data_IF_422994902128
#
_entry.id   IF_422994902128
#
_cell.length_a   1.000
_cell.length_b   1.000
_cell.length_c   1.000
_cell.angle_alpha   90.00
_cell.angle_beta   90.00
_cell.angle_gamma   90.00
#
_symmetry.space_group_name_H-M   'P 1'
#
loop_
_entity.id
_entity.type
_entity.pdbx_description
1 polymer ?
#
# COMPACT_ATOMS: atom_id res chain seq x y z
N UNK A 1 -20.27 25.70 -19.80
CA UNK A 1 -19.77 25.04 -21.52
C UNK A 1 -18.79 25.90 -21.03
N UNK A 2 -17.32 25.00 -21.06
CA UNK A 2 -16.16 25.36 -21.48
C UNK A 2 -15.37 25.16 -22.46
N UNK A 3 -15.66 25.88 -23.45
CA UNK A 3 -14.53 26.06 -24.67
C UNK A 3 -13.23 25.23 -24.62
N UNK A 4 -12.96 23.72 -24.69
CA UNK A 4 -11.76 23.28 -24.85
C UNK A 4 -11.73 23.39 -26.33
N UNK A 5 -10.05 24.47 -26.75
CA UNK A 5 -9.56 24.40 -27.80
C UNK A 5 -9.45 22.78 -28.66
N UNK A 6 -9.98 23.04 -30.19
CA UNK A 6 -10.32 22.12 -30.69
C UNK A 6 -9.27 21.20 -31.85
N UNK A 7 -7.86 22.01 -31.49
CA UNK A 7 -6.83 22.05 -32.29
C UNK A 7 -5.73 21.03 -32.36
N UNK A 8 -5.55 20.50 -31.66
CA UNK A 8 -4.48 19.93 -30.31
C UNK A 8 -4.39 18.18 -30.50
N UNK A 9 -5.62 17.38 -30.86
CA UNK A 9 -5.62 16.08 -30.99
C UNK A 9 -5.28 15.57 -32.63
N UNK A 10 -4.80 14.57 -32.56
CA UNK A 10 -4.52 13.73 -33.45
C UNK A 10 -5.63 12.47 -33.53
N UNK A 11 -6.02 11.94 -34.75
CA UNK A 11 -6.94 11.24 -34.75
C UNK A 11 -7.07 10.13 -36.42
N UNK A 12 -7.55 8.99 -36.40
CA UNK A 12 -7.87 8.38 -37.85
C UNK A 12 -7.99 9.41 -39.14
N UNK A 13 -7.00 9.17 -40.25
CA UNK A 13 -7.28 9.96 -41.36
C UNK A 13 -6.66 11.07 -41.14
N UNK A 14 -6.29 11.46 -40.29
CA UNK A 14 -5.27 12.57 -40.27
C UNK A 14 -4.11 13.05 -41.20
N UNK A 15 -3.76 13.55 -41.43
CA UNK A 15 -2.27 14.04 -42.59
C UNK A 15 -1.80 15.39 -42.09
N UNK A 16 -0.56 14.82 -41.19
CA UNK A 16 0.01 16.18 -40.85
C UNK A 16 1.45 15.52 -40.24
N UNK A 17 2.71 16.63 -40.45
CA UNK A 17 3.97 16.52 -39.98
C UNK A 17 4.22 15.66 -38.34
N UNK A 18 2.70 16.32 -37.48
CA UNK A 18 2.90 15.53 -36.13
C UNK A 18 2.21 14.30 -36.37
N UNK A 19 2.12 13.67 -37.03
CA UNK A 19 1.59 12.04 -37.02
C UNK A 19 2.93 11.56 -37.19
N UNK A 20 3.98 11.92 -37.68
CA UNK A 20 5.54 11.64 -37.82
C UNK A 20 6.09 11.03 -36.52
N UNK A 21 5.78 12.51 -36.00
CA UNK A 21 6.52 12.56 -33.95
C UNK A 21 5.59 11.62 -33.29
N UNK A 22 4.09 11.36 -33.48
CA UNK A 22 3.26 10.44 -32.59
C UNK A 22 3.77 9.38 -33.29
N UNK A 23 4.18 8.17 -34.28
CA UNK A 23 4.76 7.33 -34.37
C UNK A 23 6.31 7.04 -33.92
N UNK A 24 7.24 8.30 -33.73
CA UNK A 24 8.41 8.33 -33.49
C UNK A 24 7.83 8.65 -31.74
N UNK A 25 7.02 8.86 -31.01
CA UNK A 25 6.82 8.84 -29.54
C UNK A 25 6.68 7.49 -28.91
N UNK A 26 5.44 7.00 -29.71
CA UNK A 26 5.19 5.53 -29.99
C UNK A 26 6.13 4.54 -29.61
N UNK A 27 7.08 4.70 -30.28
CA UNK A 27 8.14 3.52 -30.64
C UNK A 27 8.92 3.65 -29.07
N UNK A 28 9.03 4.87 -29.17
CA UNK A 28 10.09 5.75 -27.89
C UNK A 28 9.02 4.89 -26.58
N UNK A 29 7.78 5.48 -26.61
CA UNK A 29 7.11 4.53 -25.22
C UNK A 29 7.15 3.20 -25.53
N UNK A 30 7.86 2.56 -26.22
CA UNK A 30 8.04 1.17 -25.99
C UNK A 30 6.82 -0.09 -27.19
N UNK A 31 5.97 0.85 -27.88
CA UNK A 31 5.13 0.37 -28.79
C UNK A 31 5.67 -0.42 -29.89
N UNK A 32 5.34 -1.78 -29.96
CA UNK A 32 6.38 -2.10 -30.76
C UNK A 32 5.02 -2.99 -31.77
N UNK A 33 4.86 -2.69 -33.03
CA UNK A 33 4.34 -2.98 -33.67
C UNK A 33 4.55 -3.03 -35.27
N UNK A 34 4.42 -3.56 -36.00
CA UNK A 34 4.84 -3.93 -37.73
C UNK A 34 3.60 -2.50 -38.37
N UNK A 35 4.81 -1.96 -39.45
CA UNK A 35 4.14 -0.76 -40.10
C UNK A 35 4.04 0.43 -39.24
N UNK A 36 4.37 0.52 -37.85
CA UNK A 36 4.35 1.53 -37.22
C UNK A 36 6.28 2.42 -37.53
N UNK A 37 6.66 2.04 -37.99
CA UNK A 37 8.26 2.65 -37.83
C UNK A 37 7.80 4.07 -39.34
N UNK A 38 8.17 5.71 -39.23
CA UNK A 38 8.22 6.11 -40.15
C UNK A 38 8.78 5.83 -41.05
N UNK A 39 9.94 4.98 -41.65
CA UNK A 39 10.86 4.41 -42.36
C UNK A 39 10.43 3.21 -43.03
N UNK A 40 9.23 2.61 -41.96
CA UNK A 40 8.62 1.35 -42.50
C UNK A 40 7.09 1.49 -43.34
N UNK A 41 6.89 2.68 -43.90
CA UNK A 41 5.60 3.06 -44.65
C UNK A 41 5.93 4.02 -45.71
N UNK A 42 4.97 4.18 -46.47
CA UNK A 42 5.08 4.96 -48.05
C UNK A 42 5.21 6.36 -47.36
N UNK A 43 4.18 6.49 -46.46
CA UNK A 43 3.73 8.01 -46.32
C UNK A 43 3.53 8.02 -44.76
N UNK A 44 4.65 8.43 -43.80
CA UNK A 44 4.52 8.81 -42.27
C UNK A 44 3.78 9.92 -41.98
N UNK A 45 3.36 10.43 -42.68
CA UNK A 45 2.33 11.66 -42.09
C UNK A 45 0.85 11.23 -42.14
N UNK A 46 0.39 10.09 -42.17
CA UNK A 46 -0.99 9.76 -42.16
C UNK A 46 -1.07 8.93 -41.17
N UNK A 47 -2.42 9.06 -40.10
CA UNK A 47 -2.85 8.54 -39.57
C UNK A 47 -3.41 7.64 -39.70
N UNK A 48 -2.62 6.38 -40.36
CA UNK A 48 -3.41 4.98 -40.63
C UNK A 48 -3.93 4.02 -39.39
N UNK A 49 -4.17 3.08 -39.92
CA UNK A 49 -4.88 1.89 -39.02
C UNK A 49 -3.62 1.39 -37.93
N UNK A 50 -2.32 1.72 -38.08
CA UNK A 50 -1.50 1.37 -37.79
C UNK A 50 -0.90 2.11 -36.73
N UNK A 51 -1.33 3.10 -36.55
CA UNK A 51 -1.17 4.60 -35.86
C UNK A 51 -2.41 4.04 -34.77
N UNK A 52 -3.49 4.15 -35.41
CA UNK A 52 -4.94 3.75 -34.37
C UNK A 52 -4.87 2.76 -33.31
N UNK A 53 -4.07 1.64 -34.27
CA UNK A 53 -3.73 0.52 -32.94
C UNK A 53 -2.95 0.76 -32.00
N UNK A 54 -1.70 1.40 -32.53
CA UNK A 54 -0.54 1.85 -31.33
C UNK A 54 -0.99 2.38 -30.44
N UNK A 55 -1.34 3.78 -31.02
CA UNK A 55 -2.19 5.05 -29.86
C UNK A 55 -3.66 4.40 -29.29
N UNK A 56 -4.33 2.85 -29.28
CA UNK A 56 -5.07 2.43 -28.31
C UNK A 56 -4.38 1.43 -27.54
N UNK A 57 -3.20 0.33 -28.18
CA UNK A 57 -2.57 0.14 -27.28
C UNK A 57 -1.94 0.80 -26.34
N UNK A 58 -1.32 2.01 -26.50
CA UNK A 58 -0.78 2.74 -25.72
C UNK A 58 -1.62 3.52 -24.54
N UNK A 59 -2.57 3.90 -25.20
CA UNK A 59 -3.95 4.53 -24.12
C UNK A 59 -4.20 2.50 -23.46
N UNK A 60 -4.48 2.07 -23.62
CA UNK A 60 -4.31 0.88 -22.79
C UNK A 60 -3.56 0.39 -21.91
N UNK A 61 -2.08 0.57 -22.40
CA UNK A 61 -1.12 0.40 -21.18
C UNK A 61 -0.89 1.35 -20.21
N UNK A 62 -1.11 2.71 -20.50
CA UNK A 62 -1.33 3.64 -19.31
C UNK A 62 -3.01 4.24 -18.97
N UNK A 63 -3.93 3.10 -19.13
CA UNK A 63 -5.20 3.25 -17.97
C UNK A 63 -5.61 4.54 -18.96
N UNK A 64 -5.20 5.10 -20.10
CA UNK A 64 -5.93 6.24 -20.62
C UNK A 64 -7.53 5.27 -21.19
N UNK A 65 -8.71 6.56 -21.29
CA UNK A 65 -9.68 6.18 -22.49
C UNK A 65 -9.32 5.77 -23.78
N UNK A 66 -9.67 4.42 -24.08
CA UNK A 66 -9.28 4.05 -25.28
C UNK A 66 -9.84 4.24 -26.65
N UNK A 67 -9.73 5.72 -26.98
CA UNK A 67 -10.55 6.47 -27.87
C UNK A 67 -9.52 5.81 -29.44
N UNK A 68 -8.71 5.87 -29.48
CA UNK A 68 -7.67 5.90 -30.64
C UNK A 68 -7.61 7.23 -30.85
N UNK A 69 -7.69 8.40 -30.54
CA UNK A 69 -6.94 10.06 -30.40
C UNK A 69 -6.46 10.19 -29.29
N UNK A 70 -5.14 10.80 -30.19
CA UNK A 70 -4.16 11.53 -29.67
C UNK A 70 -4.42 12.72 -29.41
N UNK A 71 -5.29 12.70 -27.96
CA UNK A 71 -5.71 14.22 -27.66
C UNK A 71 -4.57 14.76 -26.45
N UNK A 72 -5.01 15.79 -25.48
CA UNK A 72 -3.99 15.91 -24.99
C UNK A 72 -3.77 15.42 -23.50
N UNK A 73 -4.26 14.14 -23.26
CA UNK A 73 -3.91 13.41 -22.13
C UNK A 73 -2.89 12.19 -22.41
N UNK A 74 -3.48 11.91 -23.87
CA UNK A 74 -2.57 10.73 -24.38
C UNK A 74 -1.03 11.28 -24.68
N UNK A 75 -1.22 12.76 -25.24
CA UNK A 75 0.19 13.68 -25.65
C UNK A 75 0.46 13.72 -24.43
N UNK A 76 0.35 14.01 -23.17
CA UNK A 76 1.09 14.26 -22.00
C UNK A 76 1.78 13.32 -21.22
N UNK A 77 0.90 11.72 -21.66
CA UNK A 77 1.40 10.57 -21.30
C UNK A 77 2.33 10.06 -22.25
N UNK A 78 2.66 10.18 -23.21
CA UNK A 78 3.71 10.30 -24.59
C UNK A 78 4.53 11.40 -24.08
N UNK A 79 5.09 12.30 -23.49
CA UNK A 79 5.99 13.04 -23.15
C UNK A 79 6.84 12.65 -21.90
N UNK A 80 5.75 11.85 -21.11
CA UNK A 80 6.41 11.62 -20.08
C UNK A 80 7.06 10.05 -20.11
N UNK A 81 6.42 9.71 -21.18
CA UNK A 81 7.28 7.98 -21.55
C UNK A 81 8.47 7.85 -22.61
N UNK A 82 8.96 9.53 -22.41
CA UNK A 82 9.89 10.12 -23.25
C UNK A 82 11.20 9.46 -23.09
N UNK A 83 11.80 9.69 -21.07
CA UNK A 83 12.72 9.65 -21.08
C UNK A 83 12.60 8.46 -19.99
N UNK A 84 13.72 7.61 -19.99
CA UNK A 84 13.96 6.90 -19.04
C UNK A 84 15.03 6.83 -18.41
N UNK A 85 15.03 6.52 -17.15
CA UNK A 85 15.78 6.55 -15.58
C UNK A 85 17.54 6.45 -16.51
N UNK A 86 18.01 7.63 -16.63
CA UNK A 86 19.39 7.67 -16.95
C UNK A 86 19.56 8.67 -18.09
N UNK A 87 18.44 9.32 -18.84
CA UNK A 87 18.63 9.59 -20.04
C UNK A 87 19.16 11.57 -19.44
N UNK A 88 18.35 11.78 -18.86
CA UNK A 88 19.05 13.27 -18.25
C UNK A 88 19.17 13.52 -16.62
N UNK A 89 20.11 14.89 -16.26
CA UNK A 89 19.77 15.16 -14.62
C UNK A 89 18.76 15.60 -14.25
N UNK A 90 18.30 15.46 -13.12
CA UNK A 90 16.53 15.94 -12.23
C UNK A 90 17.25 16.34 -10.99
N UNK A 91 16.80 17.47 -11.00
CA UNK A 91 16.43 18.22 -10.20
C UNK A 91 15.41 18.75 -9.62
N UNK A 92 15.36 19.45 -8.42
CA UNK A 92 14.24 20.34 -8.16
C UNK A 92 14.96 21.98 -8.48
N UNK A 93 13.82 22.91 -9.00
CA UNK A 93 14.30 24.30 -8.72
C UNK A 93 13.08 24.91 -8.66
N UNK A 94 12.82 26.00 -7.40
CA UNK A 94 12.05 26.49 -7.14
C UNK A 94 10.92 27.53 -8.65
N UNK A 95 11.65 27.89 -9.36
CA UNK A 95 11.58 29.10 -10.14
C UNK A 95 11.16 28.42 -11.66
N UNK A 96 11.56 27.10 -12.00
CA UNK A 96 11.32 26.34 -12.80
C UNK A 96 10.28 25.09 -12.94
N UNK A 97 9.55 24.90 -14.02
CA UNK A 97 8.55 23.83 -13.93
C UNK A 97 9.31 22.77 -13.62
N UNK A 98 8.14 21.48 -13.12
CA UNK A 98 8.59 20.54 -11.93
C UNK A 98 9.48 19.41 -13.55
N UNK A 99 9.90 19.06 -13.40
CA UNK A 99 10.23 17.70 -13.65
C UNK A 99 9.33 16.77 -13.96
N UNK A 100 8.78 16.07 -14.72
CA UNK A 100 7.90 14.86 -15.19
C UNK A 100 8.11 14.13 -16.15
N UNK A 101 7.89 12.77 -16.09
CA UNK A 101 7.95 11.72 -16.69
C UNK A 101 8.51 10.26 -15.35
N UNK A 102 8.65 9.16 -16.58
CA UNK A 102 8.93 7.79 -16.69
C UNK A 102 9.91 7.57 -15.71
N UNK A 103 10.89 8.34 -16.05
CA UNK A 103 12.21 8.37 -15.01
C UNK A 103 12.30 9.33 -13.91
N UNK A 104 11.38 9.77 -13.76
CA UNK A 104 10.81 10.60 -12.31
C UNK A 104 10.90 9.62 -11.55
N UNK A 105 9.26 9.17 -12.07
CA UNK A 105 8.70 8.05 -11.72
C UNK A 105 9.73 6.56 -11.21
N UNK A 106 10.55 6.10 -11.99
CA UNK A 106 11.56 5.40 -11.64
C UNK A 106 12.36 5.67 -10.66
N UNK A 107 12.49 6.83 -10.78
CA UNK A 107 13.52 7.25 -9.61
C UNK A 107 13.15 7.01 -8.45
N UNK A 108 12.10 7.76 -8.08
CA UNK A 108 11.08 7.61 -7.21
C UNK A 108 10.51 5.86 -6.35
N UNK A 109 10.43 5.37 -7.59
CA UNK A 109 10.75 3.71 -7.14
C UNK A 109 12.01 3.25 -6.87
N UNK A 110 13.38 3.99 -7.23
CA UNK A 110 14.21 3.26 -6.69
C UNK A 110 14.65 3.97 -4.85
N UNK A 111 14.16 4.83 -5.29
CA UNK A 111 14.08 5.59 -3.75
C UNK A 111 13.58 4.98 -3.06
N UNK A 112 12.31 4.72 -3.35
CA UNK A 112 11.35 3.97 -2.39
C UNK A 112 11.96 2.96 -2.31
N UNK A 113 12.28 2.35 -2.95
CA UNK A 113 12.99 0.41 -2.93
C UNK A 113 14.17 0.82 -1.80
N UNK A 114 15.06 1.60 -2.12
CA UNK A 114 15.94 2.11 -1.05
C UNK A 114 15.65 2.49 0.42
N UNK A 115 14.56 2.74 0.39
CA UNK A 115 13.86 3.15 1.55
C UNK A 115 14.31 4.77 1.87
N UNK A 116 14.78 5.88 1.00
CA UNK A 116 14.87 7.28 0.74
C UNK A 116 13.33 8.25 0.37
N UNK A 117 12.59 7.33 -0.09
CA UNK A 117 11.01 8.02 -1.05
C UNK A 117 9.98 7.74 -0.30
N UNK A 118 8.81 8.49 0.71
CA UNK A 118 7.96 7.89 1.03
C UNK A 118 6.79 8.44 0.62
N UNK A 119 6.59 9.37 -0.98
CA UNK A 119 5.89 10.15 -1.12
C UNK A 119 4.84 8.82 -2.08
N UNK A 120 4.01 9.89 -2.83
CA UNK A 120 3.27 8.87 -4.17
C UNK A 120 3.91 8.68 -5.11
N UNK A 121 4.31 7.44 -6.05
CA UNK A 121 5.00 7.56 -7.24
C UNK A 121 4.19 8.84 -8.59
N UNK A 122 4.47 9.72 -8.14
CA UNK A 122 3.59 10.01 -9.31
C UNK A 122 4.25 10.69 -10.57
N UNK A 123 6.08 10.36 -10.58
CA UNK A 123 6.32 10.75 -11.99
C UNK A 123 6.73 12.60 -11.89
N UNK A 124 6.82 12.79 -11.04
CA UNK A 124 7.14 14.50 -10.74
C UNK A 124 8.22 14.79 -9.90
N UNK A 125 9.28 15.36 -10.25
CA UNK A 125 10.38 16.04 -8.92
C UNK A 125 10.44 17.12 -8.66
N UNK A 126 9.05 16.83 -7.21
CA UNK A 126 9.20 17.89 -6.53
C UNK A 126 10.50 17.86 -5.25
N UNK A 127 10.00 19.14 -4.58
CA UNK A 127 10.72 18.98 -2.51
C UNK A 127 11.03 17.66 -2.32
N UNK A 128 9.68 16.86 -2.24
CA UNK A 128 9.66 15.44 -1.89
C UNK A 128 11.08 14.69 -2.35
N UNK A 129 11.21 14.49 -3.70
CA UNK A 129 12.24 13.93 -4.42
C UNK A 129 13.71 14.23 -4.70
N UNK A 130 13.25 15.71 -4.81
CA UNK A 130 14.79 16.48 -4.45
C UNK A 130 15.51 16.09 -2.58
N UNK A 131 14.62 16.07 -1.33
CA UNK A 131 14.94 15.49 -0.41
C UNK A 131 15.06 14.55 -0.55
N UNK A 132 14.56 13.51 -0.84
CA UNK A 132 14.94 12.52 -0.51
C UNK A 132 16.15 11.73 -1.74
N UNK A 133 16.51 12.29 -2.81
CA UNK A 133 17.79 12.58 -3.09
C UNK A 133 19.02 12.44 -2.75
N UNK A 134 19.20 14.01 -1.91
CA UNK A 134 20.01 14.34 -0.67
C UNK A 134 20.08 13.72 0.07
N UNK A 135 19.41 13.02 0.77
CA UNK A 135 19.55 12.21 2.09
C UNK A 135 19.79 10.55 0.93
N UNK A 136 19.96 10.25 0.12
CA UNK A 136 20.90 9.14 -0.89
C UNK A 136 22.17 9.59 -0.82
N UNK A 137 22.50 10.70 -1.42
CA UNK A 137 23.83 11.10 -1.62
C UNK A 137 24.58 10.99 -0.28
N UNK A 138 23.83 11.45 0.51
CA UNK A 138 24.65 11.83 2.17
C UNK A 138 24.82 9.97 2.73
N UNK A 139 23.75 9.22 2.54
CA UNK A 139 24.29 8.20 2.96
C UNK A 139 25.10 7.23 1.71
N UNK A 140 25.92 6.88 0.83
CA UNK A 140 26.88 7.18 -0.36
C UNK A 140 27.80 7.59 -0.36
N UNK A 141 28.08 8.43 0.83
CA UNK A 141 29.36 9.61 0.49
C UNK A 141 29.37 9.92 0.06
N UNK A 142 28.37 10.82 -0.90
CA UNK A 142 29.15 11.82 -1.64
C UNK A 142 27.86 13.37 -1.60
N UNK A 143 28.15 14.26 -1.61
CA UNK A 143 27.63 15.66 -1.38
C UNK A 143 26.04 15.52 -1.81
N UNK A 144 25.59 15.73 -0.66
CA UNK A 144 23.96 15.68 -1.18
C UNK A 144 23.06 16.50 -1.61
N UNK A 145 23.15 17.24 -2.80
CA UNK A 145 22.81 18.35 -3.70
C UNK A 145 21.51 18.10 -3.52
N UNK A 146 21.11 16.68 -3.81
CA UNK A 146 19.33 16.54 -4.06
C UNK A 146 19.31 16.91 -5.59
N UNK A 147 20.55 16.78 -6.86
CA UNK A 147 20.47 16.48 -7.79
C UNK A 147 20.75 15.39 -7.97
N UNK A 148 19.77 14.41 -8.79
CA UNK A 148 20.09 13.26 -9.96
C UNK A 148 20.54 13.09 -10.71
N UNK A 149 22.15 13.43 -10.55
CA UNK A 149 23.09 13.29 -11.39
C UNK A 149 23.88 11.76 -12.46
N UNK A 150 24.81 12.03 -13.34
CA UNK A 150 25.03 10.71 -13.49
C UNK A 150 26.22 9.97 -12.28
N UNK A 151 26.48 10.92 -11.23
CA UNK A 151 27.45 10.29 -10.16
C UNK A 151 26.30 9.30 -9.80
N UNK A 152 25.14 10.08 -8.92
CA UNK A 152 24.72 9.80 -8.08
C UNK A 152 23.63 8.16 -8.80
N UNK A 153 23.70 8.43 -9.97
CA UNK A 153 22.84 6.80 -10.89
C UNK A 153 23.47 5.96 -10.41
N UNK A 154 24.92 5.80 -11.14
CA UNK A 154 26.12 5.45 -10.94
C UNK A 154 25.94 4.87 -9.26
N UNK A 155 26.44 5.83 -8.33
CA UNK A 155 25.94 5.01 -6.82
C UNK A 155 25.01 4.36 -6.53
N UNK A 156 23.80 5.20 -7.14
CA UNK A 156 22.07 3.92 -6.73
C UNK A 156 22.46 2.46 -7.79
N UNK A 157 22.70 2.29 -8.52
CA UNK A 157 23.08 1.89 -9.63
C UNK A 157 23.74 0.32 -8.84
N UNK A 158 24.76 0.60 -8.40
CA UNK A 158 25.69 -0.54 -7.20
C UNK A 158 25.09 -0.72 -6.42
N UNK A 159 24.66 0.17 -5.70
CA UNK A 159 23.22 -0.17 -4.49
C UNK A 159 21.89 -1.15 -4.55
N UNK A 160 20.94 -0.77 -5.50
CA UNK A 160 20.12 -1.95 -6.26
C UNK A 160 20.76 -2.78 -6.88
N UNK A 161 22.12 -3.37 -7.45
CA UNK A 161 22.78 -4.28 -7.74
C UNK A 161 23.04 -5.74 -5.95
N UNK A 162 23.05 -5.01 -5.22
CA UNK A 162 23.83 -5.21 -4.46
C UNK A 162 22.93 -6.01 -3.42
N UNK A 163 21.38 -5.31 -3.41
CA UNK A 163 20.06 -5.19 -2.33
C UNK A 163 19.07 -5.72 -3.40
N UNK A 164 18.86 -7.13 -2.69
CA UNK A 164 17.30 -7.57 -3.27
C UNK A 164 16.45 -6.66 -2.74
N UNK A 165 15.44 -6.85 -3.24
CA UNK A 165 13.88 -5.60 -2.91
C UNK A 165 13.80 -5.90 -1.60
N UNK A 166 14.28 -7.46 -0.81
CA UNK A 166 13.65 -7.82 0.80
C UNK A 166 14.75 -6.62 1.63
N UNK A 167 15.74 -6.50 0.95
CA UNK A 167 16.98 -6.08 1.91
C UNK A 167 17.30 -4.54 2.14
N UNK A 168 16.81 -3.90 0.92
CA UNK A 168 16.18 -2.47 0.89
C UNK A 168 15.47 -2.01 2.21
N UNK A 169 14.56 -2.10 1.70
CA UNK A 169 13.49 -1.91 2.85
C UNK A 169 13.82 -2.28 4.10
N UNK A 170 14.62 -3.39 4.53
CA UNK A 170 15.08 -3.78 6.00
C UNK A 170 15.93 -2.27 6.61
N UNK A 171 16.51 -1.34 5.67
CA UNK A 171 17.77 -0.82 6.62
C UNK A 171 17.07 0.69 7.02
N UNK A 172 15.53 0.86 6.59
CA UNK A 172 14.88 1.97 6.77
C UNK A 172 13.97 2.41 7.19
N UNK A 173 12.88 1.20 7.09
CA UNK A 173 11.42 0.92 7.64
C UNK A 173 12.18 1.12 9.33
N UNK A 174 13.60 0.79 9.69
CA UNK A 174 14.26 0.97 10.86
C UNK A 174 14.43 2.52 11.58
N UNK A 175 14.39 3.44 10.79
CA UNK A 175 14.76 4.72 11.11
C UNK A 175 13.86 5.73 11.08
N UNK A 176 12.92 4.98 10.76
CA UNK A 176 11.50 6.04 11.04
C UNK A 176 10.49 5.19 12.12
N UNK A 177 10.57 4.22 12.28
CA UNK A 177 10.41 3.45 13.70
C UNK A 177 11.19 3.76 14.98
N UNK A 178 12.40 4.01 14.59
CA UNK A 178 13.52 5.21 15.71
C UNK A 178 13.39 6.10 15.91
N UNK A 179 12.58 6.81 15.40
CA UNK A 179 12.66 8.38 15.89
C UNK A 179 11.06 8.78 16.74
N UNK A 180 10.39 7.66 17.11
CA UNK A 180 9.48 7.35 18.29
C UNK A 180 9.53 5.90 18.81
N UNK A 181 10.53 5.99 19.88
CA UNK A 181 9.89 4.01 20.76
C UNK A 181 9.15 3.33 20.17
N UNK A 182 10.23 2.14 19.87
CA UNK A 182 9.49 0.89 20.00
C UNK A 182 7.96 0.23 20.73
N UNK A 183 7.75 1.26 21.43
CA UNK A 183 6.44 1.11 21.77
C UNK A 183 5.19 1.88 21.19
N UNK A 184 4.02 0.86 21.64
CA UNK A 184 2.78 1.27 21.09
C UNK A 184 2.02 2.60 21.74
N UNK A 185 2.34 3.13 23.13
CA UNK A 185 2.55 4.07 23.65
C UNK A 185 1.96 5.51 22.15
N UNK A 186 0.55 6.69 22.69
CA UNK A 186 0.85 7.72 22.13
C UNK A 186 0.13 7.11 20.50
N UNK A 187 0.15 6.11 20.22
CA UNK A 187 -0.22 5.86 18.63
C UNK A 187 -1.92 5.83 18.59
N UNK A 188 -2.41 6.03 17.27
CA UNK A 188 -3.63 6.20 17.34
C UNK A 188 -3.89 4.83 16.40
N UNK A 189 -4.73 3.64 17.16
CA UNK A 189 -5.11 3.04 15.74
C UNK A 189 -6.55 2.60 15.77
N UNK A 190 -7.23 2.28 14.36
CA UNK A 190 -8.58 2.29 14.22
C UNK A 190 -8.93 0.66 14.11
N UNK A 191 -9.68 0.66 14.98
CA UNK A 191 -10.42 -0.79 14.93
C UNK A 191 -11.70 -1.18 14.58
N UNK A 192 -12.26 -2.00 13.68
CA UNK A 192 -13.79 -2.12 13.00
C UNK A 192 -14.03 -3.54 13.07
N UNK A 193 -15.26 -3.90 12.94
CA UNK A 193 -15.62 -5.36 13.12
C UNK A 193 -16.64 -5.49 12.39
N UNK A 194 -16.79 -6.60 11.99
CA UNK A 194 -18.05 -7.02 10.67
C UNK A 194 -19.12 -7.24 11.64
N UNK A 195 -19.91 -6.96 10.57
CA UNK A 195 -21.77 -6.94 11.37
C UNK A 195 -22.42 -8.04 11.01
N UNK A 196 -21.79 -9.09 10.22
CA UNK A 196 -22.62 -10.03 9.38
C UNK A 196 -23.77 -10.56 10.98
N UNK A 197 -24.69 -10.92 10.64
CA UNK A 197 -25.75 -11.73 11.53
C UNK A 197 -25.97 -12.65 10.99
N UNK A 198 -25.40 -13.50 10.34
CA UNK A 198 -25.56 -15.19 9.72
C UNK A 198 -24.67 -15.54 10.59
N UNK A 199 -25.93 -16.85 11.33
CA UNK A 199 -25.41 -17.33 12.32
C UNK A 199 -25.27 -19.18 11.69
N UNK A 200 -23.66 -19.01 12.75
CA UNK A 200 -22.92 -20.43 11.69
C UNK A 200 -24.12 -21.74 12.01
N UNK A 201 -24.24 -22.48 11.24
CA UNK A 201 -25.44 -24.14 11.15
C UNK A 201 -24.03 -25.00 12.25
N UNK A 202 -23.20 -24.82 12.49
CA UNK A 202 -21.76 -26.07 12.75
C UNK A 202 -21.24 -25.31 14.55
N UNK A 203 -21.88 -24.60 14.85
CA UNK A 203 -21.43 -24.36 16.20
C UNK A 203 -22.20 -23.33 17.25
N UNK A 204 -22.28 -23.13 18.29
CA UNK A 204 -22.64 -21.68 18.99
C UNK A 204 -21.56 -21.50 19.86
N UNK A 205 -21.39 -20.14 20.47
CA UNK A 205 -20.78 -19.99 21.24
C UNK A 205 -20.36 -20.48 22.49
N UNK A 206 -19.40 -21.00 23.51
CA UNK A 206 -19.22 -22.00 23.95
C UNK A 206 -19.41 -21.63 25.29
N UNK A 207 -19.78 -20.74 25.91
CA UNK A 207 -19.78 -20.34 27.04
C UNK A 207 -21.08 -19.85 27.37
N UNK A 208 -21.96 -19.16 26.72
CA UNK A 208 -23.19 -18.69 26.31
C UNK A 208 -23.86 -19.25 25.61
N UNK A 209 -23.91 -20.41 24.85
CA UNK A 209 -24.86 -20.73 24.06
C UNK A 209 -25.38 -20.24 22.79
N UNK A 210 -25.08 -18.85 23.15
CA UNK A 210 -25.40 -17.87 21.35
C UNK A 210 -25.30 -18.34 20.70
N UNK A 211 -25.99 -17.90 19.31
CA UNK A 211 -25.94 -18.42 17.98
C UNK A 211 -24.60 -17.32 17.51
N UNK A 212 -23.68 -17.97 16.91
CA UNK A 212 -22.32 -18.00 16.95
C UNK A 212 -22.19 -16.68 15.11
N UNK A 213 -22.22 -16.00 15.05
CA UNK A 213 -22.24 -14.97 14.07
C UNK A 213 -20.80 -14.10 13.89
N UNK A 214 -20.62 -13.74 12.56
CA UNK A 214 -19.61 -12.36 12.45
C UNK A 214 -19.30 -11.61 13.72
N UNK A 215 -20.82 -10.63 13.61
CA UNK A 215 -21.05 -9.71 14.74
C UNK A 215 -20.36 -10.25 16.09
N UNK A 216 -20.89 -11.21 16.79
CA UNK A 216 -20.37 -12.11 17.69
C UNK A 216 -19.41 -12.05 17.96
N UNK A 217 -17.83 -13.11 16.99
CA UNK A 217 -16.79 -12.86 17.12
C UNK A 217 -16.28 -11.63 16.96
N UNK A 218 -16.38 -11.05 15.69
CA UNK A 218 -15.89 -9.61 15.34
C UNK A 218 -15.60 -9.15 16.59
N UNK A 219 -16.81 -8.73 17.07
CA UNK A 219 -16.86 -7.66 18.20
C UNK A 219 -16.43 -8.12 19.62
N UNK A 220 -15.50 -9.38 19.72
CA UNK A 220 -15.76 -10.41 20.82
C UNK A 220 -14.08 -9.87 20.42
N UNK A 221 -13.28 -10.20 19.87
CA UNK A 221 -11.83 -10.22 19.65
C UNK A 221 -11.83 -8.66 18.73
N UNK A 222 -12.41 -7.77 18.75
CA UNK A 222 -11.83 -6.34 18.26
C UNK A 222 -11.95 -5.41 20.12
N UNK A 223 -12.88 -5.75 20.70
CA UNK A 223 -12.82 -5.74 22.02
C UNK A 223 -11.64 -5.78 22.92
N UNK A 224 -11.11 -7.02 22.68
CA UNK A 224 -9.86 -7.88 23.49
C UNK A 224 -8.60 -7.03 22.13
N UNK A 225 -8.54 -6.75 21.68
CA UNK A 225 -7.60 -6.07 20.87
C UNK A 225 -7.40 -4.73 21.18
N UNK A 226 -8.94 -3.83 21.54
CA UNK A 226 -8.51 -2.71 21.92
C UNK A 226 -8.27 -2.54 23.39
N UNK A 227 -8.85 -3.33 24.47
CA UNK A 227 -8.25 -3.35 25.82
C UNK A 227 -6.51 -3.89 26.07
N UNK A 228 -6.28 -4.42 24.88
CA UNK A 228 -4.67 -4.92 24.95
C UNK A 228 -4.15 -3.47 24.31
N UNK A 229 -4.60 -3.04 23.36
CA UNK A 229 -3.51 -1.97 22.86
C UNK A 229 -3.78 -0.83 23.77
N UNK A 230 -5.24 -0.17 24.33
CA UNK A 230 -4.84 0.87 25.42
C UNK A 230 -4.30 0.25 26.50
N UNK A 231 -3.94 -0.61 27.04
CA UNK A 231 -3.24 -1.00 27.92
C UNK A 231 -2.22 -1.22 27.93
N UNK A 232 -0.60 -0.92 26.58
CA UNK A 232 0.17 -0.51 26.18
C UNK A 232 0.23 0.98 26.06
N UNK A 233 -0.83 1.48 26.03
CA UNK A 233 -0.68 2.96 25.97
C UNK A 233 -1.14 3.54 24.53
N UNK A 234 -1.75 2.41 23.71
CA UNK A 234 -1.89 3.08 22.43
C UNK A 234 -3.55 3.53 22.20
N UNK A 235 -4.26 5.20 22.08
CA UNK A 235 -5.24 5.61 21.45
C UNK A 235 -5.97 4.46 20.79
N UNK A 236 -7.37 4.11 20.90
CA UNK A 236 -8.00 3.31 19.88
C UNK A 236 -9.57 3.84 19.55
N UNK A 237 -9.63 4.31 18.40
CA UNK A 237 -10.87 4.47 17.91
C UNK A 237 -11.52 3.30 17.42
N UNK A 238 -12.87 3.18 17.49
CA UNK A 238 -13.76 1.67 17.30
C UNK A 238 -14.74 2.77 16.30
N UNK A 239 -14.77 2.11 15.41
CA UNK A 239 -16.13 2.62 14.36
C UNK A 239 -17.52 2.71 14.71
N UNK A 240 -17.90 1.94 15.82
CA UNK A 240 -19.14 2.38 16.64
C UNK A 240 -19.30 3.16 17.00
N UNK A 241 -18.41 4.57 17.86
CA UNK A 241 -18.15 5.35 18.61
C UNK A 241 -17.75 6.67 17.23
N UNK A 242 -18.26 6.28 15.37
CA UNK A 242 -18.07 7.17 14.96
C UNK A 242 -19.92 7.67 14.41
N UNK A 243 -20.63 8.35 15.40
CA UNK A 243 -21.97 8.12 14.58
C UNK A 243 -21.97 9.99 14.33
N UNK A 244 -21.73 10.34 13.33
CA UNK A 244 -21.90 11.52 13.15
C UNK A 244 -22.96 12.37 14.17
N UNK A 245 -22.36 13.22 14.73
CA UNK A 245 -22.76 13.92 15.70
C UNK A 245 -23.79 14.68 14.33
N UNK A 246 -24.96 15.29 14.49
CA UNK A 246 -25.69 15.79 13.83
C UNK A 246 -25.09 17.36 13.93
N UNK A 247 -25.13 17.56 12.44
CA UNK A 247 -24.38 18.97 12.12
C UNK A 247 -24.66 20.21 12.71
N UNK A 248 -23.59 20.53 13.14
CA UNK A 248 -23.93 21.27 14.12
C UNK A 248 -23.14 21.66 15.06
N UNK A 249 -21.83 22.02 14.63
CA UNK A 249 -20.80 23.16 15.09
C UNK A 249 -19.71 23.02 14.66
N UNK A 250 -18.90 24.24 14.68
CA UNK A 250 -18.00 24.31 13.27
C UNK A 250 -16.69 24.32 14.19
N UNK A 251 -15.91 23.70 14.88
CA UNK A 251 -15.04 23.48 15.54
C UNK A 251 -14.50 22.51 14.36
N UNK A 252 -13.24 22.60 13.52
CA UNK A 252 -12.71 22.01 12.61
C UNK A 252 -11.10 21.39 13.96
N UNK A 253 -11.31 20.66 14.88
CA UNK A 253 -10.37 19.54 15.02
C UNK A 253 -9.76 18.86 14.23
N UNK A 254 -8.49 19.49 14.16
CA UNK A 254 -7.54 18.99 13.10
C UNK A 254 -8.07 16.98 13.27
N UNK A 255 -8.57 16.41 12.43
CA UNK A 255 -8.87 15.15 12.63
C UNK A 255 -7.05 14.18 12.62
N UNK A 256 -7.32 14.03 13.73
CA UNK A 256 -6.03 12.91 14.12
C UNK A 256 -6.12 11.46 12.96
N UNK A 257 -5.28 11.60 11.86
CA UNK A 257 -5.17 10.50 11.25
C UNK A 257 -4.44 9.39 11.35
N UNK A 258 -5.45 8.32 12.00
CA UNK A 258 -4.58 6.48 12.55
C UNK A 258 -3.32 6.25 11.77
N UNK A 259 -2.82 5.67 12.74
CA UNK A 259 -1.73 5.62 12.20
C UNK A 259 -1.64 3.48 11.23
N UNK A 260 -2.60 3.18 11.76
CA UNK A 260 -3.25 1.96 11.36
C UNK A 260 -4.38 1.82 11.68
N UNK A 261 -4.81 1.04 10.47
CA UNK A 261 -6.29 0.64 10.73
C UNK A 261 -6.86 -0.60 10.34
N UNK A 262 -7.69 -1.49 11.71
CA UNK A 262 -7.44 -3.32 11.16
C UNK A 262 -8.97 -2.91 11.18
N UNK A 263 -9.67 -4.03 10.04
CA UNK A 263 -11.15 -4.50 10.09
C UNK A 263 -11.03 -6.14 10.25
N UNK A 264 -11.63 -6.46 11.16
CA UNK A 264 -11.97 -7.89 11.78
C UNK A 264 -13.05 -8.35 11.36
N UNK A 265 -12.84 -9.83 10.23
CA UNK A 265 -13.88 -10.43 9.71
C UNK A 265 -14.06 -12.02 9.94
N UNK A 266 -15.14 -12.46 9.67
CA UNK A 266 -15.32 -14.07 9.43
C UNK A 266 -15.90 -14.10 8.41
N UNK A 267 -15.27 -15.05 7.30
CA UNK A 267 -15.72 -15.37 6.05
C UNK A 267 -16.99 -16.41 5.80
N UNK A 268 -17.67 -16.66 4.92
CA UNK A 268 -18.68 -17.20 4.45
C UNK A 268 -18.85 -18.07 3.08
N UNK A 269 -18.67 -18.89 2.81
CA UNK A 269 -18.88 -19.57 1.58
C UNK A 269 -19.98 -21.03 1.85
N UNK A 270 -20.75 -21.35 0.47
CA UNK A 270 -21.88 -22.24 0.35
C UNK A 270 -21.20 -23.29 0.63
N UNK A 271 -19.64 -23.59 0.19
CA UNK A 271 -18.37 -24.92 0.30
C UNK A 271 -18.32 -25.23 1.65
N UNK A 272 -18.70 -26.01 2.71
CA UNK A 272 -18.31 -26.61 3.84
C UNK A 272 -16.95 -26.48 3.61
N UNK A 273 -16.23 -27.06 2.84
CA UNK A 273 -14.48 -27.66 2.57
C UNK A 273 -13.69 -26.35 2.66
N UNK A 274 -14.34 -24.91 2.72
CA UNK A 274 -13.73 -23.59 2.91
C UNK A 274 -13.10 -23.47 3.78
N UNK A 275 -12.07 -23.69 4.52
CA UNK A 275 -11.96 -23.24 5.88
C UNK A 275 -10.05 -22.29 6.02
N UNK A 276 -9.89 -21.53 6.82
CA UNK A 276 -8.85 -20.89 7.18
C UNK A 276 -8.19 -19.03 7.24
N UNK A 277 -7.40 -18.98 7.78
CA UNK A 277 -7.63 -17.63 7.52
C UNK A 277 -6.10 -16.74 6.55
N UNK A 278 -7.27 -15.53 6.07
CA UNK A 278 -6.62 -14.41 5.40
C UNK A 278 -5.82 -13.14 5.92
N UNK A 279 -5.11 -12.38 5.38
CA UNK A 279 -5.14 -11.05 5.28
C UNK A 279 -4.94 -10.55 4.14
N UNK A 280 -5.66 -9.20 4.32
CA UNK A 280 -5.58 -8.51 3.02
C UNK A 280 -4.89 -6.99 3.04
N UNK A 281 -4.68 -6.40 2.07
CA UNK A 281 -3.73 -5.23 1.73
C UNK A 281 -4.21 -4.17 1.56
N UNK A 282 -4.23 -2.91 0.90
CA UNK A 282 -4.14 -2.15 -0.37
C UNK A 282 -3.19 -2.31 -1.33
N UNK A 283 -3.61 -3.15 -2.30
CA UNK A 283 -2.71 -3.24 -3.19
C UNK A 283 -4.15 -4.15 -4.95
N UNK A 284 -3.09 -4.27 -5.97
CA UNK A 284 -2.72 -4.91 -7.23
C UNK A 284 -3.21 -6.17 -7.61
N UNK A 285 -4.55 -7.01 -7.39
CA UNK A 285 -4.61 -8.32 -7.36
C UNK A 285 -3.80 -9.16 -8.45
N UNK A 286 -4.13 -8.37 -9.64
CA UNK A 286 -3.36 -8.78 -10.69
C UNK A 286 -1.68 -8.92 -10.85
N UNK A 287 -1.05 -8.62 -10.23
CA UNK A 287 0.33 -7.91 -9.55
C UNK A 287 0.77 -8.52 -8.59
N UNK A 288 0.11 -8.49 -7.72
CA UNK A 288 0.42 -8.75 -6.61
C UNK A 288 1.17 -7.16 -5.88
N UNK A 289 1.38 -6.36 -6.37
CA UNK A 289 2.15 -5.08 -6.32
C UNK A 289 1.48 -4.26 -4.83
N UNK A 290 1.65 -3.93 -3.82
CA UNK A 290 1.40 -3.10 -2.76
C UNK A 290 1.36 -2.03 -3.08
N UNK A 291 0.53 -1.37 -3.27
CA UNK A 291 -0.10 -0.07 -3.35
C UNK A 291 -0.45 0.66 -1.53
N UNK A 292 -0.36 0.01 -0.50
CA UNK A 292 0.12 0.00 0.70
C UNK A 292 1.20 -0.97 1.32
N UNK A 293 2.43 -0.14 1.53
CA UNK A 293 3.86 -1.01 2.03
C UNK A 293 3.49 -1.28 3.35
N UNK A 294 3.50 -0.53 4.06
CA UNK A 294 3.38 -0.53 5.79
C UNK A 294 2.21 -1.54 5.64
N UNK A 295 0.50 -1.80 5.49
CA UNK A 295 -0.50 -2.26 5.07
C UNK A 295 0.07 -3.90 4.74
N UNK A 296 0.82 -3.71 3.84
CA UNK A 296 1.30 -5.11 3.36
C UNK A 296 2.19 -5.90 4.42
N UNK A 297 3.15 -4.68 5.09
CA UNK A 297 4.01 -5.32 6.07
C UNK A 297 2.76 -6.33 7.33
N UNK A 298 2.04 -5.09 7.42
CA UNK A 298 1.44 -5.48 8.73
C UNK A 298 0.64 -6.76 8.51
N UNK A 299 -0.42 -6.96 7.35
CA UNK A 299 -0.68 -8.01 7.01
C UNK A 299 0.11 -9.54 6.76
N UNK A 300 1.23 -9.35 6.46
CA UNK A 300 1.94 -10.59 6.47
C UNK A 300 2.19 -10.55 8.02
N UNK A 301 2.84 -9.72 9.04
CA UNK A 301 2.99 -10.11 10.31
C UNK A 301 1.58 -10.75 10.95
N UNK A 302 0.51 -10.05 10.74
CA UNK A 302 -0.63 -10.44 11.41
C UNK A 302 -0.85 -12.19 10.96
N UNK A 303 -0.68 -12.68 9.63
CA UNK A 303 -1.21 -13.81 8.87
C UNK A 303 -0.38 -14.68 9.97
N UNK A 304 1.23 -14.71 9.79
CA UNK A 304 2.54 -14.94 10.45
C UNK A 304 2.06 -15.47 12.15
N UNK A 305 1.75 -14.42 12.88
CA UNK A 305 1.10 -14.36 14.33
C UNK A 305 -0.22 -15.25 14.35
N UNK A 306 -0.71 -15.10 13.58
CA UNK A 306 -2.13 -15.83 13.50
C UNK A 306 -1.90 -17.34 13.39
N UNK A 307 -1.38 -17.67 12.30
CA UNK A 307 -1.06 -19.22 11.99
C UNK A 307 -0.04 -19.72 12.91
N UNK A 308 1.21 -19.13 13.53
CA UNK A 308 2.19 -19.61 14.77
C UNK A 308 1.34 -20.13 16.05
N UNK A 309 0.45 -19.50 16.24
CA UNK A 309 -0.68 -19.70 17.74
C UNK A 309 -1.75 -20.25 17.33
N UNK A 310 -2.45 -20.54 16.47
CA UNK A 310 -3.64 -21.29 15.80
C UNK A 310 -3.54 -22.47 14.96
N UNK A 311 -4.54 -23.40 15.19
CA UNK A 311 -4.72 -24.72 14.09
C UNK A 311 -5.22 -24.24 12.78
N UNK A 312 -6.10 -22.92 12.18
CA UNK A 312 -6.42 -22.36 11.11
C UNK A 312 -5.52 -22.82 9.65
N UNK A 313 -5.97 -23.08 8.67
CA UNK A 313 -4.95 -23.27 7.65
C UNK A 313 -4.52 -21.86 7.51
N UNK A 314 -3.13 -21.65 6.44
CA UNK A 314 -2.97 -20.66 6.19
C UNK A 314 -3.19 -19.91 4.56
N UNK A 315 -4.16 -19.24 4.58
CA UNK A 315 -4.48 -18.93 3.20
C UNK A 315 -3.77 -17.82 2.64
N UNK A 316 -3.16 -17.19 3.12
CA UNK A 316 -2.14 -16.60 2.66
C UNK A 316 -2.50 -14.90 2.61
N UNK A 317 -1.63 -14.02 2.07
CA UNK A 317 -1.96 -12.57 2.12
C UNK A 317 -1.65 -12.13 0.89
N UNK A 318 -3.10 -11.17 0.57
CA UNK A 318 -3.63 -10.76 -0.35
C UNK A 318 -3.54 -9.21 -0.81
N UNK A 319 -3.12 -8.56 -2.07
CA UNK A 319 -3.44 -7.15 -2.00
C UNK A 319 -4.97 -7.26 -2.87
N UNK A 320 -6.13 -6.38 -2.24
CA UNK A 320 -7.46 -6.05 -2.51
C UNK A 320 -7.69 -4.41 -3.17
N UNK A 321 -8.41 -4.29 -4.19
CA UNK A 321 -9.01 -2.70 -4.21
C UNK A 321 -10.06 -2.41 -3.69
N UNK A 322 -10.18 -2.94 -2.29
CA UNK A 322 -11.76 -2.93 -1.34
C UNK A 322 -11.92 -1.29 -0.63
N UNK A 323 -12.67 -0.64 -0.78
CA UNK A 323 -12.68 0.58 -0.11
C UNK A 323 -12.50 0.68 1.43
N UNK A 324 -12.67 -0.41 2.30
CA UNK A 324 -12.26 -0.59 3.76
C UNK A 324 -10.60 -0.46 3.97
N UNK A 325 -10.16 -0.80 2.48
CA UNK A 325 -8.79 -1.05 2.60
C UNK A 325 -8.11 0.52 2.52
N UNK A 326 -8.68 1.37 1.48
CA UNK A 326 -8.62 2.43 1.08
C UNK A 326 -9.14 3.63 1.76
N UNK A 327 -8.12 3.61 3.11
CA UNK A 327 -8.67 5.03 3.93
C UNK A 327 -7.37 5.64 3.67
N UNK A 328 -7.67 7.02 3.59
CA UNK A 328 -6.99 7.89 3.45
C UNK A 328 -5.85 8.32 4.12
N UNK A 329 -4.72 8.43 4.03
CA UNK A 329 -3.63 8.70 4.46
C UNK A 329 -3.44 7.13 5.75
N UNK A 330 -3.94 6.36 6.04
CA UNK A 330 -4.04 5.42 7.24
C UNK A 330 -3.78 4.00 6.23
N UNK A 331 -2.36 3.47 6.53
CA UNK A 331 -2.77 1.89 6.19
C UNK A 331 -3.40 0.99 6.72
N UNK A 332 -4.22 0.22 6.13
CA UNK A 332 -5.53 -0.66 6.51
C UNK A 332 -4.89 -2.10 6.13
N UNK A 333 -5.54 -2.97 7.40
CA UNK A 333 -5.33 -4.39 6.94
C UNK A 333 -6.54 -4.95 7.18
N UNK A 334 -7.33 -6.09 6.52
CA UNK A 334 -8.71 -6.76 6.94
C UNK A 334 -7.94 -8.70 7.27
N UNK A 335 -8.39 -8.74 8.00
CA UNK A 335 -8.39 -10.05 8.73
C UNK A 335 -9.89 -10.52 8.37
N UNK A 336 -9.70 -11.83 7.74
CA UNK A 336 -10.80 -13.04 8.01
C UNK A 336 -9.91 -13.87 8.87
N UNK A 337 -10.74 -14.19 9.90
CA UNK A 337 -9.86 -14.90 10.97
C UNK A 337 -10.44 -16.19 10.91
N UNK A 338 -11.23 -16.97 9.86
CA UNK A 338 -11.74 -18.15 9.82
C UNK A 338 -13.25 -18.66 9.22
N UNK A 339 -13.48 -19.42 8.52
CA UNK A 339 -15.03 -19.62 8.04
C UNK A 339 -16.10 -20.03 8.80
N UNK A 340 -17.40 -19.12 9.20
CA UNK A 340 -18.44 -19.67 9.87
C UNK A 340 -18.96 -20.49 9.35
N UNK A 341 -19.28 -21.06 7.94
CA UNK A 341 -19.62 -21.89 6.71
C UNK A 341 -18.79 -23.26 7.48
N UNK A 342 -17.98 -23.05 8.21
CA UNK A 342 -16.62 -24.64 8.06
C UNK A 342 -17.15 -25.21 9.81
N UNK A 343 -17.13 -26.79 9.75
CA UNK A 343 -17.24 -27.15 11.28
C UNK A 343 -15.98 -27.01 11.58
N UNK A 344 -14.92 -27.16 11.33
CA UNK A 344 -13.67 -27.09 12.18
C UNK A 344 -13.53 -25.47 12.92
N UNK A 345 -13.93 -24.28 11.74
CA UNK A 345 -13.48 -22.83 11.71
C UNK A 345 -14.11 -22.55 13.30
N UNK A 346 -15.63 -23.04 12.43
CA UNK A 346 -16.27 -22.58 13.77
C UNK A 346 -16.17 -23.01 15.33
N UNK A 347 -16.01 -24.06 15.20
CA UNK A 347 -15.94 -24.89 16.45
C UNK A 347 -14.52 -24.16 17.23
N UNK A 348 -13.76 -23.74 16.58
CA UNK A 348 -12.60 -23.03 17.20
C UNK A 348 -13.15 -21.33 17.31
N UNK A 349 -13.53 -20.92 16.35
CA UNK A 349 -13.92 -19.82 16.62
C UNK A 349 -15.26 -19.75 17.76
N UNK A 350 -15.82 -20.53 18.13
CA UNK A 350 -16.77 -20.46 19.31
C UNK A 350 -15.94 -20.54 20.84
N UNK A 351 -15.04 -20.76 20.68
CA UNK A 351 -13.55 -21.03 21.68
C UNK A 351 -13.36 -19.65 22.08
N UNK A 352 -13.91 -18.51 23.92
CA UNK A 352 -13.32 -17.70 23.69
C UNK A 352 -11.76 -17.41 24.40
N UNK A 353 -11.53 -19.09 24.38
CA UNK A 353 -9.83 -19.03 24.37
C UNK A 353 -8.88 -18.65 23.34
N UNK A 354 -9.62 -19.52 22.15
CA UNK A 354 -8.88 -19.36 21.09
C UNK A 354 -9.26 -17.75 20.20
N UNK A 355 -10.43 -17.49 20.64
CA UNK A 355 -10.29 -15.72 20.20
C UNK A 355 -9.37 -14.76 21.02
N UNK A 356 -9.09 -15.36 22.51
CA UNK A 356 -8.31 -14.15 23.01
C UNK A 356 -6.97 -14.41 22.69
N UNK A 357 -6.62 -15.72 21.78
CA UNK A 357 -5.32 -16.15 21.43
C UNK A 357 -4.89 -15.04 19.89
N UNK A 358 -6.18 -15.13 19.41
CA UNK A 358 -6.06 -14.38 17.90
C UNK A 358 -5.83 -12.83 17.93
N UNK A 359 -6.49 -12.26 19.16
CA UNK A 359 -6.03 -10.90 19.75
C UNK A 359 -4.50 -10.72 19.95
N UNK A 360 -4.59 -11.34 21.12
CA UNK A 360 -2.93 -11.32 21.41
C UNK A 360 -1.97 -11.76 20.15
N UNK A 361 -2.39 -12.41 19.11
CA UNK A 361 -1.31 -12.72 17.65
C UNK A 361 -1.03 -11.04 16.87
N UNK A 362 -2.60 -10.08 17.16
CA UNK A 362 -3.07 -9.60 16.52
C UNK A 362 -1.98 -8.15 17.09
N UNK A 363 -2.52 -8.13 17.79
CA UNK A 363 -1.17 -7.15 18.82
C UNK A 363 0.00 -7.41 19.42
N UNK A 364 0.58 -8.69 19.29
CA UNK A 364 1.96 -9.18 18.95
C UNK A 364 2.21 -8.50 17.53
N UNK A 365 1.45 -8.78 16.54
CA UNK A 365 1.99 -8.09 14.91
C UNK A 365 2.06 -6.58 14.89
N UNK A 366 0.64 -6.27 15.94
CA UNK A 366 0.96 -4.63 15.60
C UNK A 366 2.48 -3.92 16.15
N UNK A 367 2.83 -4.38 17.47
CA UNK A 367 4.14 -4.30 18.34
C UNK A 367 5.17 -4.47 16.93
N UNK A 368 5.39 -6.09 16.47
CA UNK A 368 6.42 -6.14 15.67
C UNK A 368 6.59 -5.49 14.59
N UNK A 369 5.09 -4.97 13.84
CA UNK A 369 5.12 -3.64 12.59
C UNK A 369 6.02 -2.46 13.70
N UNK A 370 6.43 -1.79 14.87
CA UNK A 370 7.14 -1.25 15.50
C UNK A 370 8.18 -1.34 16.51
N UNK A 371 8.37 -2.67 15.60
CA UNK A 371 9.36 -3.11 16.85
C UNK A 371 10.85 -3.20 15.69
N UNK A 372 12.28 -2.95 15.94
CA UNK A 372 13.30 -3.03 15.67
C UNK A 372 13.86 -4.32 15.07
N UNK A 373 14.47 -4.88 13.99
CA UNK A 373 14.76 -6.01 13.75
C UNK A 373 15.91 -6.77 14.97
N UNK A 374 16.28 -5.82 15.24
CA UNK A 374 17.24 -6.24 16.51
C UNK A 374 16.63 -6.90 17.62
N UNK A 375 15.52 -6.63 18.10
CA UNK A 375 14.87 -6.69 19.16
C UNK A 375 13.90 -7.67 18.26
N UNK A 376 12.75 -7.70 16.94
CA UNK A 376 12.22 -8.88 16.76
C UNK A 376 12.62 -10.36 17.03
N UNK A 377 12.07 -10.36 16.91
CA UNK A 377 11.87 -12.22 17.55
C UNK A 377 11.32 -12.87 16.51
N UNK A 378 11.80 -14.59 16.54
CA UNK A 378 11.56 -15.41 15.11
C UNK A 378 9.89 -15.25 15.32
N UNK A 379 8.95 -15.72 14.96
CA UNK A 379 7.66 -15.87 14.63
C UNK A 379 7.26 -16.49 15.66
N UNK A 380 5.95 -16.47 16.30
CA UNK A 380 5.52 -17.19 17.66
C UNK A 380 6.12 -17.42 18.66
N UNK A 381 7.28 -16.47 19.25
CA UNK A 381 8.22 -16.45 20.28
C UNK A 381 7.80 -15.42 21.24
N UNK A 382 7.16 -14.45 20.35
CA UNK A 382 6.97 -12.94 21.37
C UNK A 382 6.02 -13.31 22.26
N UNK A 383 6.27 -13.70 23.74
CA UNK A 383 4.75 -13.76 24.48
C UNK A 383 4.24 -12.40 24.67
N UNK A 384 2.58 -12.19 25.39
CA UNK A 384 2.25 -10.91 25.80
C UNK A 384 2.91 -10.15 26.38
N UNK A 385 3.39 -10.63 27.64
CA UNK A 385 4.35 -10.51 29.00
C UNK A 385 5.54 -9.79 28.01
N UNK A 386 6.39 -10.17 27.14
CA UNK A 386 6.75 -9.70 26.33
C UNK A 386 6.68 -8.40 25.21
N UNK A 387 5.41 -8.17 25.48
CA UNK A 387 5.28 -6.64 25.34
C UNK A 387 4.97 -5.33 26.28
N UNK A 388 5.02 -6.17 27.15
CA UNK A 388 4.79 -4.97 28.21
C UNK A 388 6.44 -4.72 28.99
N UNK A 389 7.23 -4.92 28.60
CA UNK A 389 8.81 -4.62 28.22
C UNK A 389 9.47 -3.51 27.48
N UNK A 390 8.66 -3.35 25.98
CA UNK A 390 8.45 -2.32 25.11
C UNK A 390 7.96 -1.35 25.94
N UNK A 391 6.71 -1.36 26.70
CA UNK A 391 5.79 -0.39 26.99
C UNK A 391 5.60 -0.29 28.45
N UNK A 392 6.17 -0.01 29.37
CA UNK A 392 6.50 -0.18 30.36
C UNK A 392 5.30 1.16 31.48
N UNK A 393 5.18 0.67 32.42
CA UNK A 393 3.91 1.60 33.06
C UNK A 393 4.08 3.10 33.76
N UNK A 394 4.01 3.95 34.00
CA UNK A 394 3.87 5.04 34.42
C UNK A 394 5.02 4.65 36.57
N UNK A 395 4.09 3.97 36.66
CA UNK A 395 4.74 3.24 38.29
C UNK A 395 6.31 2.47 37.91
N UNK A 396 6.56 1.96 36.74
CA UNK A 396 7.62 1.04 36.77
C UNK A 396 8.80 2.19 36.18
N UNK A 397 8.60 3.11 35.65
CA UNK A 397 9.43 4.49 35.38
C UNK A 397 10.31 5.05 36.80
N UNK A 398 9.42 5.12 37.73
CA UNK A 398 9.71 6.03 38.70
C UNK A 398 10.39 5.13 39.56
N UNK A 399 10.44 4.10 40.03
CA UNK A 399 10.93 3.02 40.93
C UNK A 399 12.72 1.90 39.80
N UNK A 400 13.03 2.58 39.05
CA UNK A 400 14.34 2.07 37.86
C UNK A 400 14.40 3.11 37.64
#
# INVERSE_FOLDING_TARGET
MIHHSADDSLQRLDVSRRVVALREALLRAGISMSYLAPDAVNNPSVFDDHVDAAVRAFQQSRGLIVDGVAGPDTQRALQEAQFRFGDRVLSYEEDEPVQRGDDVAELQRHLSHLGFYYGHIDGSFGFRTGYAVAELQQNLGIPGTGVCDAETMTAMARVNRALSPSQAFALRDYDRLDRSTAALRGRLIRVSAGQSTAVSPHATERLTGAALTEMLVAADVARRVERILAQFGAQVVSTESSRPAAAGSGDRRRETVPSLSLDLHCDWLDQEAAAGIATYYWGIPSTGEPRSPIGHRAAILMLKELTARTDFAPLGVHGRTWDTLRVAGTPSVSIDMGYLSNAHDAARLADPVVRQTIADSIVIAVQRLYLLEEEDQPTGTLALDDVSRFNPSEEQRLTG
#
